data_IF_523218475380
#
_entry.id   IF_523218475380
#
_cell.length_a   1.000
_cell.length_b   1.000
_cell.length_c   1.000
_cell.angle_alpha   90.00
_cell.angle_beta   90.00
_cell.angle_gamma   90.00
#
_symmetry.space_group_name_H-M   'P 1'
#
loop_
_entity.id
_entity.type
_entity.pdbx_description
1 polymer ?
#
# COMPACT_ATOMS: atom_id res chain seq x y z
N UNK A 1 16.06 13.10 11.80
CA UNK A 1 14.79 12.33 11.03
C UNK A 1 13.51 12.07 12.01
N UNK A 2 13.98 12.08 13.01
CA UNK A 2 12.64 11.79 13.83
C UNK A 2 11.85 13.07 14.05
N UNK A 3 12.30 13.75 13.88
CA UNK A 3 10.92 15.10 14.17
C UNK A 3 10.69 15.16 12.49
N UNK A 4 10.75 14.86 11.87
CA UNK A 4 10.53 14.84 10.33
C UNK A 4 8.62 14.19 10.27
N UNK A 5 8.94 12.96 10.87
CA UNK A 5 7.76 11.84 10.64
C UNK A 5 6.51 12.49 11.75
N UNK A 6 6.74 12.86 12.87
CA UNK A 6 5.62 13.37 13.23
C UNK A 6 4.94 14.41 12.31
N UNK A 7 5.51 15.43 11.64
CA UNK A 7 4.75 16.66 11.21
C UNK A 7 3.62 16.37 10.31
N UNK A 8 3.10 14.86 9.67
CA UNK A 8 2.17 14.31 9.27
C UNK A 8 0.64 14.44 10.08
N UNK A 9 1.31 13.85 11.34
CA UNK A 9 0.16 13.94 11.89
C UNK A 9 -0.83 14.92 12.81
N UNK A 10 0.11 16.53 12.74
CA UNK A 10 0.15 17.47 12.79
C UNK A 10 -0.62 18.22 11.46
N UNK A 11 0.02 17.78 10.62
CA UNK A 11 -0.26 18.79 9.64
C UNK A 11 -1.57 18.38 9.07
N UNK A 12 -1.44 16.80 8.74
CA UNK A 12 -2.24 16.19 8.33
C UNK A 12 -1.63 16.10 6.67
N UNK A 13 -1.62 14.55 6.08
CA UNK A 13 -0.96 13.93 4.68
C UNK A 13 -1.42 15.12 3.55
N UNK A 14 -0.81 15.86 2.81
CA UNK A 14 -1.05 15.96 1.51
C UNK A 14 0.07 15.89 0.16
N UNK A 15 -0.73 14.98 -0.54
CA UNK A 15 0.07 14.50 -1.59
C UNK A 15 -1.23 13.82 -2.59
N UNK A 16 -0.93 12.82 -3.61
CA UNK A 16 -1.81 12.35 -4.21
C UNK A 16 -1.92 10.92 -3.66
N UNK A 17 -3.20 10.27 -4.24
CA UNK A 17 -3.23 8.47 -3.30
C UNK A 17 -3.25 7.65 -4.90
N UNK A 18 -1.71 6.79 -4.84
CA UNK A 18 -2.10 6.11 -6.04
C UNK A 18 -2.72 4.56 -5.89
N UNK A 19 -3.46 4.30 -6.39
CA UNK A 19 -4.22 2.48 -6.15
C UNK A 19 -3.74 2.38 -7.42
N UNK A 20 -3.28 1.08 -7.60
CA UNK A 20 -3.63 0.24 -8.40
C UNK A 20 -4.17 -1.14 -8.69
N UNK A 21 -5.20 -1.34 -9.64
CA UNK A 21 -6.63 -2.02 -9.33
C UNK A 21 -6.23 -2.57 -11.07
N UNK A 22 -6.91 -3.72 -11.30
CA UNK A 22 -7.06 -4.73 -12.38
C UNK A 22 -6.69 -5.89 -12.72
N UNK A 23 -5.89 -6.39 -11.77
CA UNK A 23 -5.03 -8.10 -11.52
C UNK A 23 -6.22 -8.34 -11.64
N UNK A 24 -7.65 -8.75 -10.97
CA UNK A 24 -8.54 -10.16 -11.01
C UNK A 24 -9.44 -10.09 -12.04
N UNK A 25 -9.45 -8.82 -13.11
CA UNK A 25 -10.37 -8.70 -14.41
C UNK A 25 -9.49 -10.16 -14.87
N UNK A 26 -8.80 -10.97 -14.63
CA UNK A 26 -7.81 -11.66 -15.57
C UNK A 26 -8.58 -13.29 -14.38
N UNK A 27 -9.02 -12.55 -13.51
CA UNK A 27 -8.87 -14.04 -12.68
C UNK A 27 -10.64 -14.67 -12.19
N UNK A 28 -11.59 -14.06 -12.66
CA UNK A 28 -13.11 -14.39 -12.56
C UNK A 28 -13.83 -13.98 -11.55
N UNK A 29 -14.80 -13.68 -11.68
CA UNK A 29 -15.86 -12.66 -10.79
C UNK A 29 -15.86 -13.18 -9.41
N UNK A 30 -16.05 -14.36 -8.95
CA UNK A 30 -16.08 -15.05 -7.64
C UNK A 30 -14.50 -15.36 -6.74
N UNK A 31 -13.83 -15.28 -6.89
CA UNK A 31 -12.29 -15.22 -6.29
C UNK A 31 -12.14 -13.69 -5.48
N UNK A 32 -11.45 -14.57 -4.33
CA UNK A 32 -10.68 -13.76 -3.51
C UNK A 32 -10.00 -12.64 -4.45
N UNK A 33 -9.17 -12.87 -5.08
CA UNK A 33 -8.57 -11.62 -6.50
C UNK A 33 -9.80 -10.72 -6.30
N UNK A 34 -10.90 -11.21 -6.81
CA UNK A 34 -12.18 -10.36 -7.71
C UNK A 34 -12.34 -9.35 -6.19
N UNK A 35 -12.63 -9.55 -4.96
CA UNK A 35 -12.84 -9.16 -3.86
C UNK A 35 -11.52 -8.41 -3.17
N UNK A 36 -10.24 -8.96 -3.97
CA UNK A 36 -9.27 -7.48 -3.31
C UNK A 36 -9.03 -6.28 -4.22
N UNK A 37 -9.37 -6.34 -5.77
CA UNK A 37 -9.57 -5.62 -6.71
C UNK A 37 -10.44 -4.85 -6.20
N UNK A 38 -11.83 -5.62 -5.86
CA UNK A 38 -12.75 -4.35 -5.36
C UNK A 38 -12.35 -3.61 -4.50
N UNK A 39 -12.00 -3.85 -3.41
CA UNK A 39 -11.81 -3.13 -2.67
C UNK A 39 -10.42 -1.74 -2.56
N UNK A 40 -9.30 -2.46 -3.73
CA UNK A 40 -8.43 -1.04 -4.16
C UNK A 40 -9.69 -0.38 -5.06
N UNK A 41 -10.67 -0.44 -5.72
CA UNK A 41 -11.03 0.29 -6.55
C UNK A 41 -12.12 1.11 -5.26
N UNK A 42 -12.69 0.48 -4.30
CA UNK A 42 -13.10 1.20 -3.17
C UNK A 42 -12.60 1.58 -2.41
N UNK A 43 -11.23 1.35 -2.16
CA UNK A 43 -10.40 2.63 -1.19
C UNK A 43 -10.09 4.14 -2.06
N UNK A 44 -10.10 3.91 -3.39
CA UNK A 44 -9.94 4.80 -4.25
C UNK A 44 -11.22 5.60 -4.50
N UNK A 45 -12.33 4.59 -4.62
CA UNK A 45 -13.49 5.86 -4.21
C UNK A 45 -13.76 6.38 -3.20
N UNK A 46 -13.82 6.09 -2.18
CA UNK A 46 -13.47 6.15 -0.56
C UNK A 46 -12.77 7.66 -0.17
N UNK A 47 -11.45 7.77 -0.88
CA UNK A 47 -10.49 8.83 -0.67
C UNK A 47 -11.15 10.05 -1.48
N UNK A 48 -11.91 9.71 -2.72
CA UNK A 48 -12.43 10.81 -3.16
C UNK A 48 -13.50 11.46 -2.88
N UNK A 49 -14.52 10.15 -1.42
CA UNK A 49 -15.48 10.69 -0.85
C UNK A 49 -15.24 11.49 0.15
N UNK A 50 -14.30 11.55 1.34
CA UNK A 50 -13.75 11.90 2.59
C UNK A 50 -12.75 12.73 2.18
N UNK A 51 -11.99 12.72 1.25
CA UNK A 51 -10.97 13.91 1.51
C UNK A 51 -11.11 14.65 0.29
N UNK A 52 -9.90 15.84 0.46
CA UNK A 52 -9.84 16.65 -0.80
C UNK A 52 -8.36 16.23 -1.84
N UNK A 53 -8.32 14.77 -1.30
CA UNK A 53 -6.78 14.19 -2.14
C UNK A 53 -7.07 13.91 -3.25
N UNK A 54 -6.08 14.38 -4.32
CA UNK A 54 -6.41 14.01 -5.78
C UNK A 54 -5.98 11.91 -5.68
N UNK A 55 -6.26 11.93 -6.61
CA UNK A 55 -6.79 10.06 -6.35
C UNK A 55 -6.62 9.68 -8.07
N UNK A 56 -5.63 9.08 -8.26
CA UNK A 56 -5.09 8.32 -9.58
C UNK A 56 -4.94 7.07 -9.65
N UNK A 57 -5.68 6.46 -10.32
CA UNK A 57 -6.34 5.36 -10.26
C UNK A 57 -5.72 4.38 -11.73
N UNK A 58 -4.58 3.41 -11.70
CA UNK A 58 -4.56 2.19 -12.69
C UNK A 58 -5.70 0.97 -12.45
N UNK A 59 -6.58 1.34 -13.37
CA UNK A 59 -7.15 -0.02 -13.61
C UNK A 59 -7.14 -0.62 -14.17
N UNK A 60 -5.90 -0.51 -15.43
CA UNK A 60 -5.16 -2.09 -16.28
C UNK A 60 -4.64 -3.26 -15.41
N UNK A 61 -3.72 -3.92 -16.53
CA UNK A 61 -2.82 -4.93 -15.87
C UNK A 61 -1.73 -4.33 -16.01
N UNK A 62 -1.03 -3.37 -16.06
CA UNK A 62 -0.22 -2.55 -16.15
C UNK A 62 0.11 -1.72 -14.48
N UNK A 63 1.32 -1.91 -14.18
CA UNK A 63 1.52 -0.89 -12.99
C UNK A 63 1.95 0.53 -13.35
N UNK A 64 1.95 1.24 -12.32
CA UNK A 64 2.70 2.60 -12.66
C UNK A 64 3.95 2.90 -13.31
N UNK A 65 4.32 3.21 -14.47
CA UNK A 65 4.90 3.56 -15.09
C UNK A 65 6.37 4.50 -14.03
N UNK A 66 7.89 4.66 -14.10
CA UNK A 66 8.50 4.80 -13.56
C UNK A 66 8.47 6.45 -13.45
N UNK A 67 8.54 7.12 -12.64
CA UNK A 67 8.67 8.48 -12.02
C UNK A 67 7.43 9.12 -12.24
N UNK A 68 6.08 8.46 -12.61
CA UNK A 68 4.43 8.76 -13.04
C UNK A 68 3.90 8.93 -11.94
N UNK A 69 4.60 9.12 -10.39
CA UNK A 69 3.69 9.21 -9.07
C UNK A 69 4.09 10.23 -8.54
N UNK A 70 4.67 11.46 -8.68
CA UNK A 70 5.15 12.39 -7.77
C UNK A 70 3.85 12.89 -6.62
N UNK A 71 4.71 13.06 -5.65
CA UNK A 71 4.00 13.11 -4.41
C UNK A 71 3.20 12.27 -3.52
N UNK A 72 3.52 11.55 -3.81
CA UNK A 72 2.75 10.01 -3.06
C UNK A 72 2.67 10.06 -2.19
N UNK A 73 1.59 10.52 -1.48
CA UNK A 73 1.03 10.13 -0.26
C UNK A 73 0.26 9.00 0.28
N UNK A 74 -0.30 8.72 -0.56
CA UNK A 74 -1.36 7.16 -0.01
C UNK A 74 -0.80 6.30 -1.57
N UNK A 75 -0.06 4.58 -1.33
CA UNK A 75 -0.07 3.64 -2.11
C UNK A 75 -0.58 2.53 -2.01
N UNK A 76 -1.18 1.67 -2.84
CA UNK A 76 -1.91 0.16 -2.64
C UNK A 76 -2.08 0.06 -4.04
N UNK A 77 -1.20 -1.18 -4.31
CA UNK A 77 -1.31 -2.23 -5.63
C UNK A 77 -1.11 -3.25 -5.87
N UNK A 78 -1.10 -4.16 -6.78
CA UNK A 78 -0.82 -5.20 -7.21
C UNK A 78 -0.88 -5.54 -8.59
N UNK A 79 -0.37 -6.69 -9.13
CA UNK A 79 0.79 -7.83 -8.54
C UNK A 79 2.16 -7.57 -9.76
N UNK A 80 3.18 -7.79 -8.84
CA UNK A 80 4.56 -7.77 -9.60
C UNK A 80 5.43 -8.18 -8.84
N UNK A 81 5.81 -9.86 -8.20
CA UNK A 81 6.18 -10.24 -7.47
C UNK A 81 7.71 -9.91 -7.75
N UNK A 82 8.32 -9.33 -6.65
CA UNK A 82 9.49 -9.11 -6.50
C UNK A 82 10.08 -8.16 -7.73
N UNK A 83 9.40 -7.38 -8.13
CA UNK A 83 9.65 -5.89 -9.30
C UNK A 83 8.39 -5.38 -8.62
N UNK A 84 9.65 -4.46 -7.90
CA UNK A 84 9.11 -2.81 -7.95
C UNK A 84 9.37 -2.05 -8.85
N UNK A 85 8.65 -0.87 -9.29
CA UNK A 85 8.77 -0.16 -10.22
C UNK A 85 8.99 1.06 -9.26
N UNK A 86 10.19 2.12 -9.52
CA UNK A 86 10.43 3.53 -9.03
C UNK A 86 9.62 4.34 -9.84
N UNK A 87 8.08 4.52 -9.45
CA UNK A 87 7.38 5.18 -9.63
C UNK A 87 7.08 6.35 -8.73
N UNK A 88 7.47 6.02 -7.94
CA UNK A 88 6.85 7.40 -6.61
C UNK A 88 7.61 8.11 -6.10
N UNK A 89 7.29 9.45 -6.10
CA UNK A 89 7.96 10.47 -5.52
C UNK A 89 7.43 10.19 -3.79
N UNK A 90 7.77 9.70 -2.85
CA UNK A 90 7.07 9.76 -1.89
C UNK A 90 7.40 10.91 -0.87
N UNK A 91 6.05 11.81 -0.08
CA UNK A 91 6.14 12.31 0.81
C UNK A 91 6.26 12.36 2.01
N UNK A 92 6.77 12.64 2.71
CA UNK A 92 6.70 12.88 4.13
C UNK A 92 5.29 12.01 4.66
N UNK A 93 5.30 11.02 5.74
CA UNK A 93 4.28 10.80 6.03
C UNK A 93 3.40 9.62 5.29
N UNK A 94 3.84 9.19 4.10
CA UNK A 94 3.49 8.51 3.05
C UNK A 94 3.27 6.76 3.77
N UNK A 95 2.16 6.06 3.43
CA UNK A 95 1.89 5.02 3.84
C UNK A 95 1.37 4.04 2.46
N UNK A 96 2.28 3.30 2.21
CA UNK A 96 1.52 2.54 1.06
C UNK A 96 1.98 0.71 1.19
N UNK A 97 1.16 0.04 0.79
CA UNK A 97 1.77 -1.30 0.29
C UNK A 97 1.96 -2.04 -0.61
N UNK A 98 2.19 -2.77 -1.33
CA UNK A 98 1.76 -4.12 -2.60
C UNK A 98 1.65 -5.29 -2.15
N UNK A 99 0.22 -5.76 -2.54
CA UNK A 99 0.09 -6.98 -2.04
C UNK A 99 0.50 -8.04 -3.13
N UNK A 100 1.39 -8.60 -2.90
CA UNK A 100 2.29 -9.59 -3.30
C UNK A 100 2.99 -10.57 -1.56
N UNK A 101 3.46 -11.87 -2.51
CA UNK A 101 3.59 -12.47 -1.72
C UNK A 101 5.42 -12.03 -1.68
N UNK A 102 6.08 -12.84 -0.35
CA UNK A 102 7.71 -12.58 -0.38
C UNK A 102 8.67 -11.23 -0.76
N UNK A 103 7.27 -10.13 -0.24
CA UNK A 103 8.01 -9.02 -0.53
C UNK A 103 8.63 -7.95 0.72
N UNK A 104 9.19 -9.00 1.50
CA UNK A 104 9.15 -8.32 2.98
C UNK A 104 10.39 -9.57 3.58
N UNK A 105 10.87 -10.43 2.99
CA UNK A 105 11.78 -11.35 3.07
C UNK A 105 13.48 -10.53 3.14
N UNK A 106 13.52 -10.05 2.10
CA UNK A 106 14.73 -9.70 1.93
C UNK A 106 14.95 -8.19 2.54
N UNK A 107 14.37 -7.50 3.69
CA UNK A 107 14.23 -6.42 3.94
C UNK A 107 15.53 -5.32 4.42
N UNK A 108 17.12 -6.48 4.98
CA UNK A 108 18.01 -6.04 4.70
C UNK A 108 19.01 -5.76 3.67
N UNK A 109 18.46 -6.43 2.40
CA UNK A 109 19.36 -6.27 1.23
C UNK A 109 19.13 -4.97 0.54
N UNK A 110 20.23 -4.10 0.30
CA UNK A 110 19.99 -2.83 -0.12
C UNK A 110 19.83 -3.19 -1.51
N UNK A 111 19.91 -4.41 -2.18
CA UNK A 111 19.62 -4.50 -3.81
C UNK A 111 18.40 -5.28 -4.12
N UNK A 112 17.61 -5.16 -2.95
CA UNK A 112 16.12 -6.16 -3.15
C UNK A 112 15.65 -5.23 -3.98
N UNK A 113 14.56 -6.21 -5.03
CA UNK A 113 13.35 -4.98 -5.99
C UNK A 113 12.28 -5.80 -5.14
N UNK A 114 12.24 -6.27 -4.47
CA UNK A 114 11.48 -6.54 -3.52
C UNK A 114 10.28 -5.40 -3.34
N UNK A 115 9.01 -5.40 -3.00
CA UNK A 115 8.73 -3.71 -2.88
C UNK A 115 8.59 -3.47 -1.50
N UNK A 116 8.88 -3.77 -0.21
CA UNK A 116 8.86 -3.22 1.21
C UNK A 116 10.60 -2.93 0.70
N UNK A 117 11.67 -3.59 0.79
CA UNK A 117 12.85 -2.77 0.76
C UNK A 117 12.78 -1.75 -0.26
N UNK A 118 12.39 -1.75 -1.21
CA UNK A 118 12.65 -1.05 -2.64
C UNK A 118 11.92 0.27 -2.08
N UNK A 119 10.55 0.31 -1.89
CA UNK A 119 9.77 1.75 -1.37
C UNK A 119 10.76 2.19 -0.36
N UNK A 120 10.99 1.48 0.60
CA UNK A 120 11.15 1.72 2.32
C UNK A 120 12.89 2.88 1.54
N UNK A 121 13.63 2.21 0.88
CA UNK A 121 14.76 2.74 -0.08
C UNK A 121 14.11 3.77 -0.65
N UNK A 122 13.43 4.09 -1.15
CA UNK A 122 12.49 4.85 -1.59
C UNK A 122 11.94 6.11 -1.01
N UNK A 123 11.86 6.18 0.20
CA UNK A 123 11.65 7.08 1.02
C UNK A 123 10.27 6.54 1.53
N UNK A 124 9.21 5.80 1.26
CA UNK A 124 7.98 5.28 1.88
C UNK A 124 7.94 5.62 3.65
N UNK A 125 6.62 6.59 3.87
CA UNK A 125 7.09 6.75 5.94
C UNK A 125 7.05 5.30 6.19
N UNK A 126 5.80 4.59 5.64
CA UNK A 126 5.41 2.93 6.31
C UNK A 126 4.70 1.98 5.11
N UNK A 127 5.35 1.11 5.27
CA UNK A 127 4.41 -0.23 4.47
C UNK A 127 4.43 -1.38 5.18
N UNK A 128 3.92 -2.49 4.30
CA UNK A 128 3.69 -3.83 5.38
C UNK A 128 3.58 -4.65 4.29
N UNK A 129 4.41 -5.85 4.43
CA UNK A 129 4.61 -7.04 3.65
C UNK A 129 4.85 -8.33 4.39
N UNK A 130 4.90 -9.22 3.49
CA UNK A 130 5.00 -10.97 3.74
C UNK A 130 6.32 -11.09 3.65
N UNK A 131 6.53 -11.96 4.85
CA UNK A 131 7.71 -12.71 5.13
C UNK A 131 8.31 -14.04 4.31
N UNK A 132 7.02 -14.46 4.18
CA UNK A 132 6.81 -15.63 3.53
C UNK A 132 5.81 -15.68 2.64
N UNK A 133 5.33 -16.83 2.13
CA UNK A 133 4.12 -16.91 1.41
C UNK A 133 2.83 -17.20 2.49
N UNK A 134 1.94 -15.88 2.29
CA UNK A 134 0.99 -15.38 3.14
C UNK A 134 -0.48 -15.70 3.11
N UNK A 135 -0.75 -16.26 1.62
CA UNK A 135 -2.15 -16.25 1.25
C UNK A 135 -2.68 -14.93 1.27
N UNK A 136 -3.35 -15.01 -0.15
CA UNK A 136 -4.17 -13.34 -0.56
C UNK A 136 -5.16 -12.95 0.94
N UNK A 137 -6.00 -14.11 1.20
CA UNK A 137 -6.31 -13.19 2.57
C UNK A 137 -6.30 -12.79 3.99
N UNK A 138 -4.54 -13.18 3.95
CA UNK A 138 -4.07 -12.52 4.95
C UNK A 138 -3.68 -11.16 5.10
N UNK A 139 -3.75 -10.56 3.58
CA UNK A 139 -3.29 -8.73 3.45
C UNK A 139 -4.72 -8.38 4.39
N UNK A 140 -4.51 -7.11 5.10
CA UNK A 140 -5.44 -6.15 4.93
C UNK A 140 -6.15 -5.89 3.74
N UNK A 141 -7.34 -6.15 3.96
CA UNK A 141 -8.11 -5.09 2.52
C UNK A 141 -7.71 -3.57 2.35
N UNK A 142 -7.57 -3.35 1.16
CA UNK A 142 -6.96 -2.13 1.26
C UNK A 142 -7.80 -0.95 2.07
N UNK A 143 -9.68 -0.80 1.44
CA UNK A 143 -10.70 -0.36 2.01
C UNK A 143 -10.66 0.17 3.47
N UNK A 144 -10.55 -1.34 4.33
CA UNK A 144 -10.73 -1.32 5.86
C UNK A 144 -9.24 -0.66 6.07
N UNK A 145 -8.14 -1.06 5.45
CA UNK A 145 -7.09 -0.52 6.15
C UNK A 145 -7.33 0.93 6.25
N UNK A 146 -7.04 1.52 5.11
CA UNK A 146 -7.49 3.24 5.15
C UNK A 146 -8.13 4.02 5.41
N UNK A 147 -9.78 2.84 5.56
CA UNK A 147 -10.61 3.63 6.58
C UNK A 147 -10.37 4.09 7.38
N UNK A 148 -9.41 3.00 8.58
CA UNK A 148 -9.19 3.34 9.49
C UNK A 148 -8.23 4.57 9.86
N UNK A 149 -6.96 4.29 9.28
CA UNK A 149 -6.35 5.77 8.74
C UNK A 149 -7.29 7.18 8.97
N UNK A 150 -8.25 6.93 7.70
CA UNK A 150 -8.82 8.02 7.46
C UNK A 150 -9.88 8.77 8.94
N UNK A 151 -10.23 7.49 9.57
CA UNK A 151 -11.10 7.81 10.89
C UNK A 151 -9.83 8.11 11.92
N UNK A 152 -8.88 8.66 11.83
CA UNK A 152 -7.52 9.36 12.18
C UNK A 152 -6.84 8.27 13.67
N UNK A 153 -7.16 7.02 13.07
CA UNK A 153 -6.62 5.94 14.04
C UNK A 153 -4.95 5.93 13.68
N UNK A 154 -4.06 5.31 14.54
CA UNK A 154 -2.40 5.37 13.83
C UNK A 154 -2.35 4.01 13.36
N UNK A 155 -1.15 3.91 13.10
CA UNK A 155 -0.66 2.98 12.31
C UNK A 155 -0.81 1.84 12.34
N UNK A 156 -0.64 1.52 13.57
CA UNK A 156 -0.72 0.33 14.07
C UNK A 156 -2.00 -0.15 14.62
N UNK A 157 -2.91 0.73 15.12
CA UNK A 157 -4.07 0.87 15.17
C UNK A 157 -4.93 0.26 14.22
N UNK A 158 -4.58 0.63 13.15
CA UNK A 158 -5.15 0.24 11.70
C UNK A 158 -4.68 -0.88 11.82
N UNK A 159 -3.26 -1.56 11.28
CA UNK A 159 -3.36 -2.65 11.03
C UNK A 159 -3.84 -3.47 11.73
N UNK A 160 -3.87 -3.66 13.12
CA UNK A 160 -4.54 -4.74 14.14
C UNK A 160 -5.62 -4.62 14.08
N UNK A 161 -6.73 -3.85 13.60
CA UNK A 161 -8.55 -3.86 13.59
C UNK A 161 -8.51 -4.63 12.15
N UNK A 162 -7.37 -4.25 11.07
CA UNK A 162 -8.04 -5.18 9.64
C UNK A 162 -7.00 -6.46 9.43
N UNK A 163 -6.04 -6.54 10.19
CA UNK A 163 -4.88 -7.48 10.13
C UNK A 163 -6.17 -9.00 10.26
N UNK A 164 -6.51 -10.03 9.56
CA UNK A 164 -7.31 -10.95 9.66
C UNK A 164 -6.36 -11.93 10.75
N UNK A 165 -5.34 -12.05 11.01
CA UNK A 165 -4.44 -12.95 11.50
C UNK A 165 -3.02 -12.99 12.48
N UNK A 166 -3.07 -12.61 13.87
CA UNK A 166 -1.92 -12.26 14.21
C UNK A 166 -0.54 -13.62 13.75
N UNK A 167 0.53 -12.96 13.91
CA UNK A 167 1.67 -13.85 14.01
C UNK A 167 1.87 -14.83 12.76
N UNK A 168 0.58 -14.38 11.69
CA UNK A 168 1.24 -15.13 10.29
C UNK A 168 1.85 -14.23 9.57
N UNK A 169 2.65 -14.41 8.81
CA UNK A 169 3.66 -14.30 7.43
C UNK A 169 3.75 -12.88 6.93
N UNK A 170 3.00 -11.67 8.08
CA UNK A 170 2.63 -10.41 7.71
C UNK A 170 3.49 -9.13 8.93
N UNK A 171 4.32 -8.32 7.97
CA UNK A 171 5.15 -7.33 8.72
C UNK A 171 4.33 -6.01 8.41
N UNK A 172 4.55 -5.34 9.76
CA UNK A 172 4.37 -3.05 8.93
C UNK A 172 5.78 -2.85 9.65
N UNK A 173 6.10 -1.92 9.16
CA UNK A 173 7.20 -1.17 9.26
C UNK A 173 6.74 0.06 9.19
N UNK A 174 6.91 1.27 10.15
CA UNK A 174 6.63 2.41 9.88
C UNK A 174 7.34 3.25 11.28
#
# INVERSE_FOLDING_TARGET
ALSIRKAAERKGLNGVAYIDSGYSETTGAKSLYAEYDKSLRETARMIRQQTVMKVVAESTKELFAPGTCPRAAIYCGWYSLKKYVDAFDFIDGAIGYHISSLEAVDLRDPNSTQWCPAMLADGVTATLGAVAEPYLYSFPKPQAFFTELLDGRCLVEAYYRTKPYNSWQLLLIG
#
